data_IF_529865176225
#
_entry.id   IF_529865176225
#
_cell.length_a   1.000
_cell.length_b   1.000
_cell.length_c   1.000
_cell.angle_alpha   90.00
_cell.angle_beta   90.00
_cell.angle_gamma   90.00
#
_symmetry.space_group_name_H-M   'P 1'
#
loop_
_entity.id
_entity.type
_entity.pdbx_description
1 polymer ?
#
# COMPACT_ATOMS: atom_id res chain seq x y z
N UNK A 1 0.11 13.39 -0.07
CA UNK A 1 -0.18 12.69 0.76
C UNK A 1 -1.68 11.66 -0.19
N UNK A 2 -1.50 10.47 0.69
CA UNK A 2 -2.35 9.42 -0.18
C UNK A 2 -3.62 8.85 1.10
N UNK A 3 -4.54 7.70 0.50
CA UNK A 3 -5.29 7.10 0.93
C UNK A 3 -5.38 5.64 0.44
N UNK A 4 -5.90 4.70 1.33
CA UNK A 4 -6.11 3.78 0.75
C UNK A 4 -8.02 3.59 0.89
N UNK A 5 -8.41 3.59 -0.30
CA UNK A 5 -9.90 3.99 -0.36
C UNK A 5 -10.44 2.50 -0.52
N UNK A 6 -9.86 1.60 -1.00
CA UNK A 6 -10.24 0.12 -1.01
C UNK A 6 -9.76 -1.16 -1.10
N UNK A 7 -9.53 -2.25 -0.28
CA UNK A 7 -9.17 -3.46 -0.14
C UNK A 7 -10.10 -4.20 -0.90
N UNK A 8 -9.51 -5.32 -1.78
CA UNK A 8 -10.24 -6.17 -1.74
C UNK A 8 -9.43 -7.40 -1.89
N UNK A 9 -9.77 -8.67 -0.68
CA UNK A 9 -8.89 -9.67 -0.98
C UNK A 9 -9.58 -11.22 -0.86
N UNK A 10 -9.27 -11.73 -1.91
CA UNK A 10 -10.11 -12.92 -1.64
C UNK A 10 -8.96 -14.09 -0.86
N UNK A 11 -9.27 -13.81 0.65
CA UNK A 11 -9.01 -14.43 1.95
C UNK A 11 -10.11 -15.45 2.57
N UNK A 12 -9.63 -16.00 3.34
CA UNK A 12 -10.69 -16.84 3.79
C UNK A 12 -11.44 -16.41 4.93
N UNK A 13 -10.25 -15.07 5.24
CA UNK A 13 -11.25 -14.56 6.67
C UNK A 13 -11.90 -13.17 6.03
N UNK A 14 -10.90 -12.61 4.46
CA UNK A 14 -11.86 -11.15 4.42
C UNK A 14 -11.71 -9.92 5.09
N UNK A 15 -10.86 -10.63 6.20
CA UNK A 15 -10.43 -9.62 7.30
C UNK A 15 -8.84 -8.67 6.82
N UNK A 16 -8.64 -7.49 7.45
CA UNK A 16 -7.73 -6.45 6.86
C UNK A 16 -7.30 -5.89 8.11
N UNK A 17 -6.12 -6.19 8.34
CA UNK A 17 -5.30 -4.90 9.53
C UNK A 17 -4.03 -4.33 8.88
N UNK A 18 -4.85 -2.80 8.81
CA UNK A 18 -3.39 -1.88 8.79
C UNK A 18 -2.91 -1.08 9.93
N UNK A 19 -1.61 -1.27 10.65
CA UNK A 19 -0.82 -0.89 10.98
C UNK A 19 0.35 0.28 10.65
N UNK A 20 0.33 1.36 11.09
CA UNK A 20 1.98 1.88 10.69
C UNK A 20 1.46 3.82 10.81
N UNK A 21 2.63 4.06 10.41
CA UNK A 21 2.81 5.89 10.41
C UNK A 21 4.36 6.13 10.50
N UNK A 22 4.22 7.32 11.28
CA UNK A 22 5.71 7.99 11.21
C UNK A 22 6.19 6.98 12.64
N UNK A 23 7.74 7.61 13.01
CA UNK A 23 7.87 6.88 14.07
C UNK A 23 7.49 7.35 15.50
N UNK A 24 7.43 6.63 16.18
CA UNK A 24 6.53 7.65 17.43
C UNK A 24 5.08 8.37 17.46
N UNK A 25 4.15 7.80 16.12
CA UNK A 25 3.03 8.22 15.56
C UNK A 25 2.49 7.35 14.90
N UNK A 26 2.37 5.88 15.99
CA UNK A 26 1.51 5.06 14.92
C UNK A 26 0.44 4.92 15.22
N UNK A 27 -0.33 3.91 13.93
CA UNK A 27 -1.39 4.24 13.68
C UNK A 27 -2.04 2.92 13.48
N UNK A 28 -3.13 2.49 13.93
CA UNK A 28 -4.05 1.22 13.03
C UNK A 28 -5.60 1.67 13.50
N UNK A 29 -5.85 0.56 11.74
CA UNK A 29 -7.22 0.90 11.34
C UNK A 29 -7.04 1.68 10.13
N UNK A 30 -8.24 1.85 9.27
CA UNK A 30 -8.45 2.43 7.87
C UNK A 30 -8.07 4.03 8.61
N UNK A 31 -7.24 4.41 7.49
CA UNK A 31 -6.10 5.59 7.84
C UNK A 31 -7.13 6.40 6.57
N UNK A 32 -7.39 7.64 7.28
CA UNK A 32 -7.89 8.72 5.90
C UNK A 32 -7.08 9.74 5.88
N UNK A 33 -5.82 9.15 5.77
CA UNK A 33 -4.72 9.87 5.41
C UNK A 33 -3.12 9.78 5.86
N UNK A 34 -2.89 9.19 5.07
CA UNK A 34 -1.15 8.08 4.73
C UNK A 34 -0.13 9.27 3.71
N UNK A 35 0.87 9.20 4.60
CA UNK A 35 1.97 10.01 4.81
C UNK A 35 2.32 10.78 5.94
N UNK A 36 3.23 11.58 5.89
CA UNK A 36 4.21 12.05 4.64
C UNK A 36 5.30 11.24 4.68
N UNK A 37 6.16 11.08 3.59
CA UNK A 37 7.45 10.89 3.55
C UNK A 37 8.28 9.97 4.58
N UNK A 38 8.87 8.82 4.68
CA UNK A 38 9.25 7.68 5.65
C UNK A 38 8.48 7.60 6.65
N UNK A 39 6.70 7.56 6.62
CA UNK A 39 5.78 6.73 7.24
C UNK A 39 5.42 5.50 6.25
N UNK A 40 5.73 4.63 6.95
CA UNK A 40 5.60 3.21 7.07
C UNK A 40 4.00 2.60 7.15
N UNK A 41 3.38 1.68 6.35
CA UNK A 41 2.41 1.19 6.83
C UNK A 41 2.50 -0.45 6.67
N UNK A 42 1.52 -1.06 6.58
CA UNK A 42 1.64 -2.43 6.21
C UNK A 42 0.21 -3.10 6.71
N UNK A 43 -0.16 -3.56 5.34
CA UNK A 43 -1.60 -4.12 5.22
C UNK A 43 -1.39 -5.66 5.85
N UNK A 44 -2.31 -6.37 6.55
CA UNK A 44 -1.93 -7.81 6.74
C UNK A 44 -3.11 -8.29 6.34
N UNK A 45 -3.17 -9.86 5.50
CA UNK A 45 -4.37 -10.28 4.99
C UNK A 45 -3.58 -11.66 5.68
N UNK A 46 -4.73 -12.04 6.88
CA UNK A 46 -5.23 -13.32 7.99
C UNK A 46 -4.97 -14.69 6.92
N UNK A 47 -3.93 -15.64 7.26
CA UNK A 47 -3.66 -16.35 6.10
C UNK A 47 -2.89 -16.48 4.51
N UNK A 48 -2.62 -15.28 4.09
CA UNK A 48 -1.89 -15.26 3.38
C UNK A 48 -0.53 -14.20 3.03
N UNK A 49 -0.57 -13.51 4.04
CA UNK A 49 0.70 -12.51 4.31
C UNK A 49 0.91 -11.30 4.36
N UNK A 50 1.88 -10.12 4.23
CA UNK A 50 1.51 -8.82 4.17
C UNK A 50 2.36 -7.94 3.29
N UNK A 51 1.55 -6.60 3.41
CA UNK A 51 1.97 -5.77 1.91
C UNK A 51 3.11 -4.58 2.88
N UNK A 52 3.96 -4.70 3.20
CA UNK A 52 4.44 -2.75 2.94
C UNK A 52 4.45 -1.55 1.81
N UNK A 53 4.35 -0.49 2.62
CA UNK A 53 3.64 0.71 1.84
C UNK A 53 4.65 1.21 2.47
N UNK A 54 5.68 2.02 1.75
CA UNK A 54 6.16 3.58 2.33
C UNK A 54 6.35 4.59 1.79
N UNK A 55 6.05 5.66 2.23
CA UNK A 55 6.17 6.91 1.54
C UNK A 55 7.33 7.01 1.19
N UNK A 56 7.86 7.53 -0.27
CA UNK A 56 9.54 8.00 -0.21
C UNK A 56 9.78 9.05 -0.97
N UNK A 57 8.26 10.21 -0.98
CA UNK A 57 7.56 11.65 -1.63
C UNK A 57 8.05 11.34 -2.62
N UNK A 58 8.46 13.22 -2.76
CA UNK A 58 8.49 13.75 -4.41
C UNK A 58 9.79 13.32 -5.03
N UNK A 59 9.81 12.49 -5.93
CA UNK A 59 11.17 11.87 -7.43
C UNK A 59 11.18 11.52 -8.15
N UNK A 60 12.40 11.40 -8.70
CA UNK A 60 12.77 10.55 -9.90
C UNK A 60 12.27 10.73 -11.12
N UNK A 61 12.50 10.31 -12.15
CA UNK A 61 11.72 9.63 -13.32
C UNK A 61 10.33 8.60 -13.47
N UNK A 62 9.14 9.06 -13.72
CA UNK A 62 7.97 7.64 -13.68
C UNK A 62 7.00 8.83 -13.84
N UNK A 63 5.98 8.20 -13.75
CA UNK A 63 4.44 8.38 -14.45
C UNK A 63 3.75 9.46 -13.43
N UNK A 64 4.50 9.61 -11.94
CA UNK A 64 3.26 10.83 -11.01
C UNK A 64 4.50 11.26 -10.10
N UNK A 65 4.47 12.00 -9.59
CA UNK A 65 5.25 13.23 -8.17
C UNK A 65 5.45 12.58 -7.15
N UNK A 66 4.54 12.07 -6.74
CA UNK A 66 4.55 11.03 -5.47
C UNK A 66 4.41 9.65 -5.76
N UNK A 67 5.74 9.06 -4.96
CA UNK A 67 5.86 7.16 -4.50
C UNK A 67 5.82 7.00 -3.38
N UNK A 68 4.87 5.80 -3.89
CA UNK A 68 4.99 4.48 -2.56
C UNK A 68 6.10 3.16 -2.53
N UNK A 69 6.70 3.04 -2.17
CA UNK A 69 7.62 1.87 -2.25
C UNK A 69 6.73 0.74 -1.51
N UNK A 70 6.12 -0.63 -2.23
CA UNK A 70 5.70 -1.20 -2.11
C UNK A 70 6.39 -2.81 -2.05
N UNK A 71 6.69 -3.27 -1.24
CA UNK A 71 7.24 -4.64 -0.97
C UNK A 71 6.34 -5.84 -1.80
N UNK A 72 7.27 -6.26 -2.35
CA UNK A 72 7.24 -7.41 -3.21
C UNK A 72 7.33 -6.56 -4.53
N UNK A 73 7.15 -5.91 -4.99
CA UNK A 73 7.17 -5.25 -6.46
C UNK A 73 8.64 -4.52 -6.68
N UNK A 74 9.35 -4.42 -7.88
CA UNK A 74 10.61 -3.46 -8.43
C UNK A 74 9.66 -1.89 -8.22
N UNK A 75 8.45 -1.66 -8.85
CA UNK A 75 7.95 -0.45 -8.99
C UNK A 75 7.45 0.19 -8.07
N UNK A 76 7.27 1.32 -7.72
CA UNK A 76 6.89 2.32 -6.71
C UNK A 76 5.28 2.49 -7.40
N UNK A 77 4.79 2.42 -6.41
CA UNK A 77 2.95 3.06 -7.03
C UNK A 77 2.88 4.19 -6.65
N UNK A 78 2.48 5.26 -8.04
CA UNK A 78 3.11 6.92 -8.19
C UNK A 78 1.43 7.53 -7.88
N UNK A 79 1.36 8.82 -7.65
CA UNK A 79 0.29 9.57 -8.04
C UNK A 79 0.71 10.95 -7.73
N UNK A 80 -0.64 11.32 -8.47
CA UNK A 80 -0.62 13.20 -8.55
C UNK A 80 -1.61 13.38 -7.07
N UNK A 81 -1.37 14.69 -7.00
CA UNK A 81 -2.64 14.94 -5.86
C UNK A 81 -3.10 14.16 -4.96
N UNK A 82 -4.31 13.99 -4.37
CA UNK A 82 -4.04 13.47 -3.42
C UNK A 82 -4.28 11.70 -3.53
N UNK A 83 -3.55 10.86 -3.44
CA UNK A 83 -3.21 9.53 -4.16
C UNK A 83 -4.86 8.35 -3.72
N UNK A 84 -5.22 7.52 -4.59
CA UNK A 84 -6.46 6.83 -4.24
C UNK A 84 -5.91 5.49 -4.31
N UNK A 85 -5.16 5.27 -3.42
CA UNK A 85 -4.61 3.75 -3.81
C UNK A 85 -5.33 2.81 -3.43
N UNK A 86 -5.93 1.75 -4.30
CA UNK A 86 -7.05 0.35 -4.25
C UNK A 86 -5.84 -0.64 -4.46
N UNK A 87 -6.21 -1.40 -3.20
CA UNK A 87 -5.27 -3.14 -3.21
C UNK A 87 -6.34 -4.25 -3.95
N UNK A 88 -6.10 -4.82 -4.57
CA UNK A 88 -6.32 -6.24 -4.80
C UNK A 88 -5.36 -7.47 -4.19
N UNK A 89 -5.86 -8.15 -3.50
CA UNK A 89 -5.09 -9.48 -3.26
C UNK A 89 -6.04 -10.66 -3.75
N UNK A 90 -5.17 -11.56 -4.60
CA UNK A 90 -5.38 -13.15 -4.87
C UNK A 90 -5.32 -13.84 -3.63
N UNK A 91 -5.97 -15.08 -3.86
CA UNK A 91 -5.87 -16.42 -2.89
C UNK A 91 -4.36 -17.13 -3.02
N UNK A 92 -3.73 -16.75 -4.50
CA UNK A 92 -2.24 -17.38 -4.34
C UNK A 92 -1.26 -16.47 -4.00
N UNK A 93 -1.82 -15.18 -3.17
CA UNK A 93 -1.05 -13.69 -2.58
C UNK A 93 -0.17 -13.33 -3.36
N UNK A 94 -0.64 -13.09 -4.71
CA UNK A 94 -0.52 -12.02 -5.63
C UNK A 94 -1.20 -10.88 -5.76
N UNK A 95 -0.89 -9.21 -5.70
CA UNK A 95 -1.87 -8.44 -5.74
C UNK A 95 -1.60 -7.27 -6.61
N UNK A 96 -2.43 -6.48 -6.96
CA UNK A 96 -2.34 -5.67 -7.76
C UNK A 96 -2.79 -4.41 -6.96
N UNK A 97 -2.13 -3.25 -7.05
CA UNK A 97 -2.48 -1.64 -6.65
C UNK A 97 -2.76 -0.87 -7.81
N UNK A 98 -3.80 0.16 -7.49
CA UNK A 98 -4.20 0.63 -8.60
C UNK A 98 -4.65 1.92 -7.92
N UNK A 99 -5.33 3.23 -8.80
CA UNK A 99 -5.61 4.32 -8.28
C UNK A 99 -4.36 5.65 -8.32
N UNK A 100 -3.66 5.41 -8.97
CA UNK A 100 -2.85 6.19 -9.13
C UNK A 100 -2.52 6.51 -10.34
N UNK A 101 -1.22 7.01 -10.60
CA UNK A 101 -0.58 7.34 -12.07
C UNK A 101 -0.19 6.34 -12.59
N UNK A 102 -0.05 4.75 -12.02
CA UNK A 102 0.26 3.50 -12.52
C UNK A 102 -0.37 2.97 -12.16
N UNK A 103 -0.45 1.04 -11.98
CA UNK A 103 -0.56 0.26 -11.56
C UNK A 103 0.71 -0.66 -11.42
N UNK A 104 1.04 -1.13 -9.97
CA UNK A 104 1.52 -2.43 -9.92
C UNK A 104 1.25 -2.91 -8.99
N UNK A 105 1.81 -4.14 -9.31
CA UNK A 105 2.21 -5.98 -9.52
C UNK A 105 3.06 -6.17 -8.12
N UNK A 106 2.74 -7.15 -7.55
CA UNK A 106 4.01 -8.30 -6.77
C UNK A 106 2.98 -9.23 -6.79
N UNK A 107 3.70 -9.66 -4.98
CA UNK A 107 3.44 -10.57 -4.38
C UNK A 107 3.53 -9.94 -2.40
N UNK A 108 2.60 -11.16 -1.85
CA UNK A 108 2.64 -10.72 -0.45
C UNK A 108 3.97 -10.83 -0.01
N UNK A 109 4.62 -10.36 1.22
CA UNK A 109 5.32 -10.91 1.86
C UNK A 109 4.55 -11.79 3.03
N UNK A 110 5.11 -13.74 3.06
CA UNK A 110 4.65 -14.63 3.68
C UNK A 110 4.65 -13.96 5.34
N UNK A 111 3.98 -14.33 6.16
CA UNK A 111 4.14 -14.40 7.36
C UNK A 111 5.38 -14.93 8.01
#
# INVERSE_FOLDING_TARGET
MWNITQINASTPSQTTITFGGLPGKETVGPTNRLGPEGAVYVVCFPGLGYIKLTDVAHGGSGPGSWRVAVSGSSTHWSYEGDGQCKISVESDGTYTISGGSNTVNGSVTKF
#
